data_IF_319438604121
#
_entry.id   IF_319438604121
#
_cell.length_a   1.000
_cell.length_b   1.000
_cell.length_c   1.000
_cell.angle_alpha   90.00
_cell.angle_beta   90.00
_cell.angle_gamma   90.00
#
_symmetry.space_group_name_H-M   'P 1'
#
loop_
_entity.id
_entity.type
_entity.pdbx_description
1 polymer ?
#
# COMPACT_ATOMS: atom_id res chain seq x y z
N UNK A 1 19.11 2.07 -13.76
CA UNK A 1 19.65 0.84 -14.47
C UNK A 1 19.26 1.30 -15.99
N UNK A 2 20.49 1.22 -16.67
CA UNK A 2 20.47 1.22 -18.26
C UNK A 2 20.68 -0.20 -18.75
N UNK A 3 20.38 -0.56 -20.02
CA UNK A 3 20.31 -1.80 -20.37
C UNK A 3 21.92 -2.31 -20.55
N UNK A 4 22.86 -1.95 -20.59
CA UNK A 4 24.03 -1.82 -20.63
C UNK A 4 24.17 -2.90 -18.81
N UNK A 5 23.75 -1.97 -17.89
CA UNK A 5 24.26 -2.42 -16.33
C UNK A 5 23.30 -3.85 -15.73
N UNK A 6 22.56 -3.50 -17.09
CA UNK A 6 20.92 -5.07 -16.29
C UNK A 6 22.52 -6.08 -17.19
N UNK A 7 23.13 -6.09 -18.09
CA UNK A 7 23.24 -7.27 -18.83
C UNK A 7 25.22 -7.48 -18.10
N UNK A 8 25.37 -6.85 -17.39
CA UNK A 8 26.65 -6.35 -16.57
C UNK A 8 26.20 -7.69 -14.99
N UNK A 9 24.95 -6.92 -14.75
CA UNK A 9 24.89 -7.58 -13.35
C UNK A 9 24.09 -9.10 -13.78
N UNK A 10 24.05 -9.62 -14.66
CA UNK A 10 23.67 -10.90 -15.23
C UNK A 10 24.67 -11.57 -15.66
N UNK A 11 25.71 -11.00 -16.07
CA UNK A 11 26.93 -11.63 -16.34
C UNK A 11 27.71 -11.65 -15.00
N UNK A 12 28.13 -10.91 -14.41
CA UNK A 12 29.25 -11.17 -13.33
C UNK A 12 28.37 -12.34 -12.12
N UNK A 13 27.16 -11.89 -12.27
CA UNK A 13 26.09 -12.57 -11.44
C UNK A 13 25.98 -14.42 -11.70
N UNK A 14 26.34 -14.80 -12.85
CA UNK A 14 27.05 -16.00 -13.71
C UNK A 14 28.39 -16.54 -13.39
N UNK A 15 28.77 -15.75 -13.22
CA UNK A 15 30.58 -15.82 -12.86
C UNK A 15 30.94 -16.15 -11.58
N UNK A 16 29.99 -15.44 -10.48
CA UNK A 16 30.06 -15.17 -8.84
C UNK A 16 30.81 -13.92 -8.64
N UNK A 17 31.38 -12.95 -9.68
CA UNK A 17 31.80 -11.76 -9.49
C UNK A 17 30.90 -10.88 -8.45
N UNK A 18 31.85 -10.12 -7.38
CA UNK A 18 30.73 -8.77 -7.24
C UNK A 18 30.98 -8.01 -8.17
N UNK A 19 30.23 -7.55 -9.04
CA UNK A 19 30.40 -6.71 -9.63
C UNK A 19 30.07 -5.08 -8.93
N UNK A 20 29.71 -5.21 -7.77
CA UNK A 20 29.65 -3.58 -7.12
C UNK A 20 28.41 -2.68 -7.36
N UNK A 21 27.64 -3.86 -8.11
CA UNK A 21 25.53 -3.09 -8.28
C UNK A 21 25.71 -3.18 -7.19
N UNK A 22 24.41 -1.82 -6.62
CA UNK A 22 24.01 -2.32 -5.51
C UNK A 22 22.67 -2.48 -5.66
N UNK A 23 22.60 -3.73 -5.35
CA UNK A 23 21.47 -4.49 -5.61
C UNK A 23 19.99 -4.19 -4.71
N UNK A 24 20.25 -3.37 -3.81
CA UNK A 24 19.43 -2.69 -2.85
C UNK A 24 18.84 -1.39 -3.45
N UNK A 25 19.42 -0.29 -4.48
CA UNK A 25 18.82 0.18 -4.96
C UNK A 25 18.11 0.40 -6.17
N UNK A 26 17.79 -1.39 -6.14
CA UNK A 26 16.90 -1.78 -7.31
C UNK A 26 15.34 -1.66 -6.00
N UNK A 27 13.79 -0.83 -6.74
CA UNK A 27 12.90 -0.85 -6.01
C UNK A 27 12.11 -2.22 -6.82
N UNK A 28 12.77 -3.07 -6.93
CA UNK A 28 11.53 -4.40 -7.64
C UNK A 28 10.32 -3.99 -7.89
N UNK A 29 10.13 -2.91 -8.37
CA UNK A 29 8.82 -2.07 -9.25
C UNK A 29 8.37 -2.90 -10.76
N UNK A 30 9.48 -3.29 -11.14
CA UNK A 30 8.50 -4.77 -12.16
C UNK A 30 8.84 -3.45 -13.22
N UNK A 31 9.22 -2.25 -13.48
CA UNK A 31 8.82 -1.34 -14.80
C UNK A 31 10.47 -1.95 -15.42
N UNK A 32 10.80 -2.50 -15.79
CA UNK A 32 12.30 -2.85 -16.14
C UNK A 32 11.61 -3.93 -16.83
N UNK A 33 10.94 -5.19 -15.98
CA UNK A 33 10.07 -6.34 -16.42
C UNK A 33 8.92 -6.38 -16.80
N UNK A 34 8.06 -5.07 -17.21
CA UNK A 34 7.68 -4.65 -18.31
C UNK A 34 7.75 -4.01 -19.59
N UNK A 35 9.19 -3.33 -19.18
CA UNK A 35 9.66 -2.81 -20.61
C UNK A 35 10.55 -3.61 -21.39
N UNK A 36 11.14 -4.58 -20.67
CA UNK A 36 11.91 -5.70 -21.91
C UNK A 36 10.73 -6.99 -22.71
N UNK A 37 11.89 -6.46 -23.99
CA UNK A 37 10.51 -7.04 -24.94
C UNK A 37 11.26 -8.65 -25.20
N UNK A 38 11.72 -8.92 -24.23
CA UNK A 38 12.52 -10.57 -23.76
C UNK A 38 11.75 -10.96 -22.12
N UNK A 39 11.28 -10.03 -21.96
CA UNK A 39 10.03 -10.36 -20.56
C UNK A 39 11.70 -11.07 -19.58
N UNK A 40 12.45 -10.00 -19.00
CA UNK A 40 13.60 -11.25 -18.44
C UNK A 40 12.94 -10.28 -16.88
N UNK A 41 12.64 -11.78 -15.71
CA UNK A 41 12.14 -11.15 -14.69
C UNK A 41 13.43 -10.57 -13.80
N UNK A 42 13.47 -9.42 -13.86
CA UNK A 42 14.68 -8.64 -13.23
C UNK A 42 14.75 -8.64 -11.18
N UNK A 43 12.99 -8.70 -11.38
CA UNK A 43 12.41 -8.36 -9.40
C UNK A 43 12.87 -9.71 -9.46
N UNK A 44 12.24 -10.80 -9.41
CA UNK A 44 12.81 -12.24 -9.27
C UNK A 44 14.22 -12.33 -8.74
N UNK A 45 14.75 -12.16 -9.94
CA UNK A 45 16.74 -12.30 -9.70
C UNK A 45 17.25 -11.81 -8.81
N UNK A 46 16.75 -10.08 -8.76
CA UNK A 46 17.30 -9.07 -7.35
C UNK A 46 16.80 -10.17 -6.12
N UNK A 47 15.29 -10.69 -5.87
CA UNK A 47 15.10 -11.42 -5.12
C UNK A 47 16.14 -12.40 -4.51
N UNK A 48 16.40 -13.27 -5.54
CA UNK A 48 17.23 -14.50 -5.32
C UNK A 48 18.80 -13.60 -4.86
N UNK A 49 19.06 -12.58 -5.67
CA UNK A 49 20.78 -12.52 -5.09
C UNK A 49 20.31 -10.90 -3.94
N UNK A 50 19.57 -10.73 -3.37
CA UNK A 50 19.37 -10.58 -2.17
C UNK A 50 19.78 -11.40 -0.82
N UNK A 51 18.78 -12.40 -0.99
CA UNK A 51 18.28 -13.32 -0.30
C UNK A 51 20.28 -14.11 -0.39
N UNK A 52 21.28 -14.37 -1.11
CA UNK A 52 22.39 -14.73 -0.93
C UNK A 52 23.71 -13.50 0.01
N UNK A 53 23.34 -12.07 -0.25
CA UNK A 53 24.13 -11.37 0.52
C UNK A 53 23.62 -10.53 1.55
N UNK A 54 22.40 -11.30 2.22
CA UNK A 54 21.53 -10.70 3.16
C UNK A 54 22.53 -11.11 4.31
N UNK A 55 22.90 -9.61 5.75
CA UNK A 55 23.69 -10.14 6.71
C UNK A 55 24.91 -9.84 6.02
N UNK A 56 25.90 -9.73 5.06
CA UNK A 56 26.90 -9.85 4.52
C UNK A 56 27.34 -7.96 4.37
N UNK A 57 28.45 -7.99 4.19
CA UNK A 57 29.03 -6.59 4.06
C UNK A 57 28.17 -6.02 2.82
N UNK A 58 27.69 -6.51 2.06
CA UNK A 58 26.62 -5.55 0.72
C UNK A 58 25.43 -5.48 0.93
N UNK A 59 24.75 -6.33 2.04
CA UNK A 59 23.15 -5.49 2.65
C UNK A 59 23.67 -3.98 3.22
N UNK A 60 22.26 -3.89 2.64
CA UNK A 60 21.62 -2.76 3.19
C UNK A 60 20.37 -2.78 4.65
N UNK A 61 20.85 -1.85 5.07
CA UNK A 61 19.80 -1.79 5.91
C UNK A 61 18.62 -0.86 5.74
N UNK A 62 17.26 -1.43 6.30
CA UNK A 62 16.18 0.03 5.62
C UNK A 62 16.49 1.17 6.53
N UNK A 63 15.80 2.39 6.15
CA UNK A 63 16.20 3.14 6.67
C UNK A 63 15.11 3.78 8.27
N UNK A 64 14.27 2.74 8.07
CA UNK A 64 13.22 2.93 9.54
C UNK A 64 13.38 1.46 10.30
N UNK A 65 13.14 2.03 11.80
CA UNK A 65 13.12 1.10 12.58
C UNK A 65 12.03 -0.41 12.52
N UNK A 66 10.99 0.32 11.72
CA UNK A 66 9.74 0.05 11.48
C UNK A 66 10.22 -1.77 10.47
N UNK A 67 11.03 -1.70 10.30
CA UNK A 67 11.73 -3.15 9.44
C UNK A 67 12.03 -4.10 10.73
N UNK A 68 13.09 -3.39 11.69
CA UNK A 68 13.54 -4.61 12.55
C UNK A 68 11.93 -4.88 13.51
N UNK A 69 11.31 -3.88 13.65
CA UNK A 69 10.20 -4.23 14.52
C UNK A 69 9.41 -5.27 14.45
N UNK A 70 8.51 -5.26 12.74
CA UNK A 70 8.30 -5.75 11.72
C UNK A 70 8.59 -7.53 12.22
N UNK A 71 10.41 -7.56 11.87
CA UNK A 71 11.09 -8.63 11.73
C UNK A 71 10.86 -9.22 12.86
N UNK A 72 11.03 -8.63 14.17
CA UNK A 72 10.84 -9.35 15.41
C UNK A 72 9.69 -9.54 15.94
N UNK A 73 8.96 -9.79 15.45
CA UNK A 73 7.37 -10.41 15.42
C UNK A 73 7.36 -11.89 15.08
N UNK A 74 8.42 -12.31 14.15
CA UNK A 74 8.82 -13.28 13.92
C UNK A 74 9.25 -14.59 14.62
N UNK A 75 10.24 -13.77 15.54
CA UNK A 75 10.52 -14.65 17.07
C UNK A 75 9.69 -14.64 17.89
N UNK A 76 9.25 -13.59 18.23
CA UNK A 76 7.58 -13.74 19.21
C UNK A 76 7.08 -15.12 19.12
N UNK A 77 7.37 -15.94 20.23
CA UNK A 77 7.26 -17.60 20.20
C UNK A 77 5.59 -17.78 19.41
N UNK A 78 6.03 -18.11 18.49
CA UNK A 78 5.08 -18.74 16.77
C UNK A 78 4.35 -19.90 18.07
N UNK A 79 4.37 -20.96 18.90
CA UNK A 79 4.06 -21.71 19.31
C UNK A 79 3.07 -21.43 20.77
N UNK A 80 3.54 -20.29 21.35
CA UNK A 80 2.67 -19.76 22.82
C UNK A 80 0.81 -19.88 21.58
N UNK A 81 0.17 -20.68 21.91
CA UNK A 81 -1.00 -21.06 21.97
C UNK A 81 -1.53 -19.95 20.72
N UNK A 82 -1.96 -20.77 19.70
CA UNK A 82 -2.86 -20.25 18.78
C UNK A 82 -4.08 -19.95 19.41
N UNK A 83 -4.22 -18.94 19.70
CA UNK A 83 -5.64 -18.52 20.58
C UNK A 83 -6.46 -18.79 19.58
N UNK A 84 -7.30 -19.94 20.13
CA UNK A 84 -8.67 -20.37 19.51
C UNK A 84 -9.41 -19.37 19.13
N UNK A 85 -10.07 -19.63 18.10
CA UNK A 85 -10.70 -18.44 16.79
C UNK A 85 -11.82 -17.91 18.38
N UNK A 86 -12.32 -18.69 19.33
CA UNK A 86 -12.92 -18.41 19.96
C UNK A 86 -12.88 -17.29 20.76
N UNK A 87 -11.02 -16.86 21.01
CA UNK A 87 -10.47 -15.70 21.84
C UNK A 87 -10.35 -14.31 20.97
N UNK A 88 -10.58 -14.65 19.67
CA UNK A 88 -11.08 -13.78 18.29
C UNK A 88 -12.22 -13.88 17.73
N UNK A 89 -13.63 -13.67 18.19
CA UNK A 89 -14.55 -14.11 17.38
C UNK A 89 -14.69 -12.96 16.24
N UNK A 90 -14.31 -13.91 15.31
CA UNK A 90 -14.73 -13.32 13.57
C UNK A 90 -15.99 -13.52 13.56
N UNK A 91 -17.01 -12.74 13.45
CA UNK A 91 -18.26 -12.19 13.36
C UNK A 91 -18.51 -12.32 11.64
N UNK A 92 -17.75 -12.38 10.73
CA UNK A 92 -18.20 -12.23 9.04
C UNK A 92 -17.11 -12.57 8.44
N UNK A 93 -17.35 -13.30 7.37
CA UNK A 93 -16.42 -14.35 6.32
C UNK A 93 -15.42 -13.13 5.75
N UNK A 94 -15.61 -12.09 5.71
CA UNK A 94 -14.59 -11.07 5.29
C UNK A 94 -14.13 -10.33 6.38
N UNK A 95 -12.80 -10.46 6.28
CA UNK A 95 -11.70 -10.29 6.97
C UNK A 95 -10.90 -9.10 6.40
N UNK A 96 -10.96 -7.76 7.28
CA UNK A 96 -9.79 -7.00 6.76
C UNK A 96 -8.53 -6.71 7.32
N UNK A 97 -7.49 -6.66 6.57
CA UNK A 97 -6.36 -6.83 7.21
C UNK A 97 -5.50 -5.33 6.88
N UNK A 98 -5.39 -4.49 7.81
CA UNK A 98 -4.87 -2.75 7.65
C UNK A 98 -3.17 -2.35 7.30
N UNK A 99 -2.60 -4.06 7.65
CA UNK A 99 -1.47 -3.59 7.28
C UNK A 99 -0.23 -3.01 8.03
N UNK A 100 0.97 -2.30 7.47
CA UNK A 100 1.53 -1.43 8.31
C UNK A 100 1.13 -0.48 8.49
N UNK A 101 -0.37 0.20 8.52
CA UNK A 101 -1.06 1.72 8.41
C UNK A 101 -1.21 1.66 10.22
N UNK A 102 -1.57 1.09 10.85
CA UNK A 102 -1.55 0.97 11.99
C UNK A 102 -0.01 1.57 13.10
N UNK A 103 1.00 0.77 12.35
CA UNK A 103 2.28 1.05 12.90
C UNK A 103 2.91 2.53 12.11
N UNK A 104 2.46 2.52 11.19
CA UNK A 104 3.05 4.15 10.44
C UNK A 104 2.21 5.15 11.17
N UNK A 105 0.93 5.27 11.58
CA UNK A 105 0.52 5.90 12.31
C UNK A 105 0.75 6.28 13.63
N UNK A 106 1.32 5.48 14.40
CA UNK A 106 1.98 5.53 15.88
C UNK A 106 2.98 6.17 15.92
N UNK A 107 2.72 7.38 17.11
CA UNK A 107 3.94 7.94 17.82
C UNK A 107 5.49 7.52 17.38
N UNK A 108 5.78 6.58 17.41
CA UNK A 108 6.76 5.55 17.56
C UNK A 108 7.77 5.78 16.18
N UNK A 109 7.28 5.36 15.43
CA UNK A 109 8.26 5.30 14.10
C UNK A 109 8.21 6.61 13.22
N UNK A 110 7.36 7.59 12.84
CA UNK A 110 6.89 8.46 12.40
C UNK A 110 6.73 9.86 13.38
N UNK A 111 7.24 9.54 14.31
CA UNK A 111 6.72 11.12 15.07
C UNK A 111 6.88 12.02 15.03
N UNK A 112 8.20 12.60 14.69
CA UNK A 112 8.59 13.77 13.61
C UNK A 112 8.04 13.93 12.64
N UNK A 113 7.37 13.00 11.96
CA UNK A 113 6.29 13.17 10.76
C UNK A 113 4.82 13.92 11.39
N UNK A 114 4.21 13.53 12.38
CA UNK A 114 3.15 13.44 12.95
C UNK A 114 2.98 15.06 13.51
N UNK A 115 4.36 16.13 13.61
CA UNK A 115 3.52 17.21 13.79
C UNK A 115 2.84 17.82 12.85
N UNK A 116 2.38 17.35 11.84
CA UNK A 116 1.62 18.17 10.75
C UNK A 116 0.62 16.96 10.01
N UNK A 117 -0.50 17.37 10.27
CA UNK A 117 -1.68 16.74 9.29
C UNK A 117 -1.38 14.92 8.95
N UNK A 118 -0.02 14.01 8.67
CA UNK A 118 0.27 12.95 8.58
C UNK A 118 -1.08 11.78 9.05
N UNK A 119 -2.04 11.91 8.96
CA UNK A 119 -2.81 10.30 9.50
C UNK A 119 -3.04 9.08 8.56
N UNK A 120 -2.05 8.33 8.39
CA UNK A 120 -2.18 7.19 7.57
C UNK A 120 -2.97 5.99 8.51
N UNK A 121 -2.94 6.56 9.65
CA UNK A 121 -3.84 5.71 10.63
C UNK A 121 -5.66 5.78 10.11
N UNK A 122 -6.26 6.75 9.78
CA UNK A 122 -7.00 7.08 9.13
C UNK A 122 -7.79 6.18 8.07
N UNK A 123 -6.61 5.22 7.31
CA UNK A 123 -7.21 4.14 6.04
C UNK A 123 -7.91 3.37 6.58
N UNK A 124 -7.58 3.12 8.01
CA UNK A 124 -7.77 1.97 8.54
C UNK A 124 -9.63 1.81 9.45
N UNK A 125 -10.10 3.48 9.55
CA UNK A 125 -11.15 3.52 10.02
C UNK A 125 -11.86 4.03 8.83
N UNK A 126 -11.14 4.66 7.87
CA UNK A 126 -11.76 5.05 6.61
C UNK A 126 -12.30 3.59 5.63
N UNK A 127 -11.49 2.54 6.02
CA UNK A 127 -12.37 1.27 5.24
C UNK A 127 -13.55 1.40 5.95
N UNK A 128 -13.36 1.11 7.37
CA UNK A 128 -14.65 0.46 7.48
C UNK A 128 -16.09 1.34 7.28
N UNK A 129 -15.19 2.69 7.46
CA UNK A 129 -16.50 3.68 7.36
C UNK A 129 -17.32 2.86 5.58
N UNK A 130 -16.41 3.09 5.17
CA UNK A 130 -16.74 2.31 3.71
C UNK A 130 -17.82 0.92 3.55
N UNK A 131 -16.96 -0.35 4.29
CA UNK A 131 -18.05 -1.29 4.83
C UNK A 131 -18.93 -0.98 5.02
N UNK A 132 -19.42 0.12 6.43
CA UNK A 132 -20.68 -0.02 6.77
C UNK A 132 -21.46 0.72 6.40
N UNK A 133 -21.31 2.03 5.26
CA UNK A 133 -21.72 2.36 4.30
C UNK A 133 -22.41 1.30 3.04
N UNK A 134 -21.73 0.44 3.12
CA UNK A 134 -22.48 -0.80 2.00
C UNK A 134 -22.90 -1.78 2.88
N UNK A 135 -23.39 -1.22 4.09
CA UNK A 135 -23.74 -2.27 5.21
C UNK A 135 -23.33 -3.86 5.37
N UNK A 136 -22.01 -3.92 4.67
CA UNK A 136 -20.99 -5.01 5.02
C UNK A 136 -20.24 -5.83 6.20
N UNK A 137 -20.82 -6.35 6.82
CA UNK A 137 -19.84 -6.41 8.57
C UNK A 137 -18.55 -7.03 8.09
N UNK A 138 -17.36 -6.86 8.69
CA UNK A 138 -15.67 -7.02 7.95
C UNK A 138 -15.69 -7.42 9.43
N UNK A 139 -14.44 -8.84 9.64
CA UNK A 139 -14.30 -8.54 10.92
C UNK A 139 -12.31 -8.21 11.18
N UNK A 140 -12.58 -7.06 11.97
CA UNK A 140 -10.55 -6.49 11.61
C UNK A 140 -9.88 -7.80 12.15
N UNK A 141 -8.65 -8.04 11.30
CA UNK A 141 -7.46 -8.82 11.40
C UNK A 141 -6.17 -7.99 11.60
N UNK A 142 -6.44 -7.41 12.64
CA UNK A 142 -5.13 -6.45 12.76
C UNK A 142 -4.45 -7.14 13.72
N UNK A 143 -3.36 -6.44 14.60
CA UNK A 143 -2.10 -7.06 14.74
C UNK A 143 -2.38 -8.12 16.11
N UNK A 144 -3.18 -7.52 16.99
CA UNK A 144 -3.61 -8.76 17.60
C UNK A 144 -3.85 -10.16 17.29
N UNK A 145 -4.06 -10.18 16.01
CA UNK A 145 -4.87 -11.57 15.07
C UNK A 145 -3.67 -12.02 14.33
N UNK A 146 -3.26 -11.04 13.19
CA UNK A 146 -2.03 -10.70 12.24
C UNK A 146 -1.14 -10.44 12.43
N UNK A 147 0.29 -10.76 12.03
CA UNK A 147 1.50 -10.29 11.94
C UNK A 147 1.65 -9.70 11.08
N UNK A 148 2.94 -9.12 10.75
CA UNK A 148 3.76 -8.37 9.48
C UNK A 148 2.86 -9.37 8.46
N UNK A 149 2.63 -9.03 7.14
CA UNK A 149 2.47 -9.45 6.01
C UNK A 149 3.86 -10.00 5.21
N UNK A 150 4.70 -9.78 5.93
CA UNK A 150 6.20 -10.41 5.39
C UNK A 150 6.67 -9.55 4.21
N UNK A 151 5.86 -8.57 3.20
CA UNK A 151 6.29 -7.88 2.28
C UNK A 151 8.06 -7.62 2.31
N UNK A 152 8.56 -6.77 3.29
CA UNK A 152 9.65 -5.71 3.06
C UNK A 152 10.52 -7.18 3.96
N UNK A 153 10.43 -7.99 4.34
CA UNK A 153 10.97 -9.25 4.73
C UNK A 153 11.50 -9.78 3.70
N UNK A 154 11.08 -10.51 2.86
CA UNK A 154 10.70 -11.43 1.46
C UNK A 154 11.73 -10.34 0.44
N UNK A 155 10.90 -8.88 0.23
CA UNK A 155 11.90 -8.11 -0.53
C UNK A 155 13.82 -7.71 0.00
N UNK A 156 13.84 -7.86 1.19
CA UNK A 156 15.09 -7.89 1.62
C UNK A 156 15.83 -8.81 1.36
N UNK A 157 15.78 -9.81 0.91
CA UNK A 157 16.28 -11.16 1.15
C UNK A 157 15.85 -12.48 2.37
N UNK A 158 15.63 -11.71 3.91
CA UNK A 158 14.93 -12.36 4.86
C UNK A 158 14.02 -13.25 4.60
N UNK A 159 14.20 -14.23 3.94
CA UNK A 159 13.40 -15.46 3.46
C UNK A 159 12.81 -16.04 5.15
N UNK A 160 14.09 -16.42 5.83
CA UNK A 160 13.47 -16.93 7.17
C UNK A 160 12.89 -16.56 8.25
N UNK A 161 12.72 -15.32 7.93
CA UNK A 161 11.97 -14.17 8.30
C UNK A 161 10.30 -13.80 7.91
N UNK A 162 10.82 -14.35 6.65
CA UNK A 162 9.37 -14.16 5.49
C UNK A 162 8.43 -15.31 5.88
N UNK A 163 9.48 -16.31 6.36
CA UNK A 163 8.63 -18.29 5.99
C UNK A 163 8.08 -18.21 7.41
N UNK A 164 8.62 -17.27 8.75
CA UNK A 164 8.08 -17.83 10.21
C UNK A 164 6.48 -16.87 10.03
N UNK A 165 6.51 -15.30 9.55
CA UNK A 165 5.30 -14.70 9.52
C UNK A 165 4.49 -15.39 8.49
N UNK A 166 5.04 -15.88 7.45
CA UNK A 166 4.19 -16.66 6.37
C UNK A 166 3.26 -17.68 7.32
N UNK A 167 3.99 -18.55 7.75
CA UNK A 167 3.31 -19.64 8.09
C UNK A 167 2.56 -20.00 9.65
N UNK A 168 2.78 -18.35 10.49
CA UNK A 168 1.70 -18.14 11.13
C UNK A 168 0.40 -17.22 10.59
N UNK A 169 1.07 -16.67 10.00
CA UNK A 169 -0.76 -15.79 9.51
C UNK A 169 -1.65 -16.61 8.51
N UNK A 170 -0.58 -18.12 7.60
CA UNK A 170 -1.60 -18.57 7.02
C UNK A 170 -2.48 -19.14 8.11
N UNK A 171 -1.85 -20.03 9.10
CA UNK A 171 -2.52 -21.04 10.22
C UNK A 171 -3.76 -20.22 10.76
N UNK A 172 -3.16 -18.95 10.71
CA UNK A 172 -4.59 -18.02 11.25
C UNK A 172 -5.58 -17.69 10.19
N UNK A 173 -5.46 -17.09 9.51
CA UNK A 173 -6.36 -17.07 8.36
C UNK A 173 -7.07 -18.60 8.29
N UNK A 174 -6.43 -19.72 7.96
CA UNK A 174 -7.12 -20.95 7.51
C UNK A 174 -8.24 -21.06 9.06
N UNK A 175 -7.56 -20.70 9.75
CA UNK A 175 -8.38 -20.98 10.91
C UNK A 175 -9.89 -20.40 11.66
N UNK A 176 -9.63 -19.16 11.26
CA UNK A 176 -10.72 -17.89 10.86
C UNK A 176 -12.04 -18.08 10.56
N UNK A 177 -11.74 -18.92 9.26
CA UNK A 177 -12.89 -19.27 8.64
C UNK A 177 -13.44 -18.04 7.32
N UNK A 178 -12.62 -17.40 7.53
CA UNK A 178 -13.06 -16.03 6.55
C UNK A 178 -12.75 -17.08 5.06
N UNK A 179 -13.95 -16.55 4.16
CA UNK A 179 -13.53 -16.54 2.55
C UNK A 179 -12.84 -15.81 1.88
N UNK A 180 -12.83 -14.53 2.51
CA UNK A 180 -12.47 -13.30 2.09
C UNK A 180 -11.31 -12.09 2.52
N UNK A 181 -10.33 -11.74 2.22
CA UNK A 181 -9.36 -11.14 2.93
C UNK A 181 -8.82 -10.02 2.18
N UNK A 182 -9.41 -8.79 2.75
CA UNK A 182 -9.40 -7.28 2.11
C UNK A 182 -8.21 -6.78 2.67
N UNK A 183 -7.35 -5.87 1.87
CA UNK A 183 -6.73 -5.13 2.33
C UNK A 183 -6.70 -3.83 1.38
N UNK A 184 -6.31 -2.60 2.38
CA UNK A 184 -6.09 -1.53 1.59
C UNK A 184 -4.80 -0.94 1.13
N UNK A 185 -3.59 -2.22 1.62
CA UNK A 185 -2.44 -2.03 1.06
C UNK A 185 -1.87 -2.61 0.05
N UNK A 186 -1.60 -1.83 -1.03
CA UNK A 186 -1.20 -2.36 -2.12
C UNK A 186 0.44 -3.73 -2.36
N UNK A 187 0.86 -3.41 -0.96
CA UNK A 187 2.25 -4.75 -0.86
C UNK A 187 1.75 -5.60 -0.44
N UNK A 188 0.84 -5.45 0.83
CA UNK A 188 0.21 -6.26 1.59
C UNK A 188 -1.20 -7.23 0.90
N UNK A 189 -1.60 -7.06 -0.04
CA UNK A 189 -2.68 -7.57 -0.67
C UNK A 189 -1.65 -8.24 -1.93
N UNK A 190 -0.67 -7.91 -2.46
CA UNK A 190 -0.01 -8.53 -3.38
C UNK A 190 0.48 -9.47 -2.52
N UNK A 191 1.62 -9.52 -1.67
CA UNK A 191 1.81 -10.36 -0.83
C UNK A 191 1.00 -11.61 0.10
N UNK A 192 -0.24 -11.65 0.25
CA UNK A 192 -1.04 -12.02 0.35
C UNK A 192 -1.71 -13.43 -1.00
N UNK A 193 -2.29 -12.32 -1.65
CA UNK A 193 -2.11 -13.12 -2.82
C UNK A 193 -1.26 -14.03 -3.73
N UNK A 194 -0.25 -13.49 -3.64
CA UNK A 194 1.34 -14.14 -4.60
C UNK A 194 1.60 -14.90 -4.10
N UNK A 195 2.12 -14.91 -2.74
CA UNK A 195 3.45 -15.55 -1.70
C UNK A 195 2.90 -16.56 -0.64
N UNK A 196 1.40 -16.17 -0.41
CA UNK A 196 0.85 -16.90 0.26
C UNK A 196 0.24 -18.33 -0.09
N UNK A 197 -0.65 -19.71 -0.16
CA UNK A 197 -1.12 -20.24 -0.13
C UNK A 197 -2.12 -20.51 0.91
N UNK A 198 -3.21 -19.69 0.67
CA UNK A 198 -4.54 -19.06 1.16
C UNK A 198 -5.68 -20.02 0.17
N UNK A 199 -5.72 -21.71 0.56
CA UNK A 199 -6.83 -22.32 -0.16
C UNK A 199 -8.36 -21.68 0.60
N UNK A 200 -9.25 -21.49 -0.82
CA UNK A 200 -10.35 -21.36 -0.78
C UNK A 200 -10.91 -19.80 0.32
N UNK A 201 -9.29 -19.11 0.33
CA UNK A 201 -9.79 -17.43 0.35
C UNK A 201 -9.52 -16.56 -0.38
N UNK A 202 -10.42 -16.28 -1.26
CA UNK A 202 -10.19 -14.72 -2.07
C UNK A 202 -9.36 -13.47 -1.51
N UNK A 203 -8.52 -13.62 -1.85
CA UNK A 203 -7.58 -11.86 -1.48
C UNK A 203 -8.25 -10.87 -2.27
N UNK A 204 -8.16 -9.71 -1.96
CA UNK A 204 -8.63 -8.67 -2.84
C UNK A 204 -7.87 -7.30 -1.80
N UNK A 205 -7.74 -6.10 -3.05
CA UNK A 205 -7.85 -4.61 -2.34
C UNK A 205 -8.82 -4.13 -2.23
N UNK A 206 -8.93 -3.64 -1.72
CA UNK A 206 -9.76 -2.97 -1.27
C UNK A 206 -10.78 -2.46 -2.15
N UNK A 207 -10.23 -1.56 -2.91
CA UNK A 207 -10.88 -0.73 -4.19
C UNK A 207 -11.57 -2.00 -5.30
N UNK A 208 -11.08 -3.18 -5.59
CA UNK A 208 -11.78 -4.31 -5.81
C UNK A 208 -12.93 -4.84 -5.44
N UNK A 209 -13.21 -4.63 -4.36
CA UNK A 209 -13.35 -5.67 -2.70
C UNK A 209 -15.20 -4.50 -3.35
N UNK A 210 -14.54 -3.20 -3.07
CA UNK A 210 -15.87 -2.06 -3.09
C UNK A 210 -16.52 -1.75 -4.76
N UNK A 211 -15.78 -2.36 -5.51
CA UNK A 211 -16.35 -1.95 -6.90
C UNK A 211 -16.88 -3.43 -7.09
N UNK A 212 -16.70 -4.99 -7.14
CA UNK A 212 -16.84 -6.14 -7.23
C UNK A 212 -18.75 -6.34 -6.22
N UNK A 213 -18.68 -4.99 -5.33
CA UNK A 213 -19.20 -5.28 -4.18
C UNK A 213 -20.51 -4.48 -4.26
N UNK A 214 -20.53 -3.49 -5.26
CA UNK A 214 -21.51 -2.48 -5.83
C UNK A 214 -21.53 -1.79 -4.81
N UNK A 215 -20.15 -1.12 -4.11
CA UNK A 215 -20.33 0.63 -3.88
C UNK A 215 -21.05 1.23 -4.40
N UNK A 216 -21.85 2.17 -3.52
CA UNK A 216 -22.43 3.55 -3.49
C UNK A 216 -21.35 4.46 -4.00
N UNK A 217 -21.83 5.01 -5.40
CA UNK A 217 -20.78 6.02 -5.97
C UNK A 217 -21.78 7.12 -5.93
N UNK A 218 -22.92 7.48 -4.93
CA UNK A 218 -23.78 8.53 -5.27
C UNK A 218 -23.44 9.81 -4.03
N UNK A 219 -22.07 10.10 -4.74
CA UNK A 219 -21.39 11.00 -3.13
C UNK A 219 -20.94 12.38 -4.92
N UNK A 220 -20.71 13.48 -3.93
CA UNK A 220 -20.39 14.67 -4.37
C UNK A 220 -19.59 15.39 -3.63
N UNK A 221 -18.58 15.72 -4.33
CA UNK A 221 -17.44 16.77 -3.39
C UNK A 221 -18.19 18.03 -3.66
N UNK A 222 -17.86 19.15 -2.03
CA UNK A 222 -18.27 19.95 -1.86
C UNK A 222 -18.38 21.59 -2.94
N UNK A 223 -17.04 21.87 -3.81
CA UNK A 223 -16.28 22.49 -4.65
C UNK A 223 -16.15 21.51 -5.63
N UNK A 224 -15.78 21.41 -7.05
CA UNK A 224 -14.92 21.11 -8.07
C UNK A 224 -13.96 20.91 -7.68
N UNK A 225 -13.38 19.70 -7.91
CA UNK A 225 -12.11 19.17 -7.49
C UNK A 225 -11.44 18.32 -8.57
N UNK A 226 -10.14 18.80 -8.92
CA UNK A 226 -9.57 18.22 -10.14
C UNK A 226 -8.23 16.88 -9.28
N UNK A 227 -8.39 15.72 -9.75
CA UNK A 227 -7.77 14.72 -8.93
C UNK A 227 -6.20 13.94 -10.00
N UNK A 228 -5.24 13.83 -9.22
CA UNK A 228 -4.50 13.09 -9.94
C UNK A 228 -4.39 11.92 -9.31
N UNK A 229 -4.07 10.61 -10.11
CA UNK A 229 -3.99 9.35 -9.42
C UNK A 229 -2.11 8.60 -9.91
N UNK A 230 -1.56 7.88 -8.82
CA UNK A 230 -0.61 7.51 -8.63
C UNK A 230 -1.12 6.10 -8.61
N UNK A 231 -0.28 5.38 -9.58
CA UNK A 231 -0.48 3.73 -9.73
C UNK A 231 0.78 3.50 -8.69
N UNK A 232 0.60 2.61 -7.68
CA UNK A 232 1.33 1.77 -7.03
C UNK A 232 1.70 0.32 -7.70
N UNK A 233 3.06 0.53 -7.91
CA UNK A 233 3.98 -0.87 -8.56
C UNK A 233 2.96 -2.15 -7.77
N UNK A 234 2.65 -2.51 -6.84
CA UNK A 234 2.51 -3.56 -6.37
C UNK A 234 1.38 -3.95 -6.66
N UNK A 235 0.29 -2.76 -6.61
CA UNK A 235 -1.44 -3.18 -7.53
C UNK A 235 -1.09 -2.71 -8.82
N UNK A 236 -0.56 -2.05 -9.40
CA UNK A 236 -0.81 -1.90 -11.10
C UNK A 236 0.12 -3.46 -11.59
N UNK A 237 1.12 -2.90 -11.58
CA UNK A 237 2.50 -3.86 -12.67
C UNK A 237 2.17 -5.11 -12.07
N UNK A 238 2.34 -5.32 -10.59
CA UNK A 238 2.04 -6.88 -10.23
C UNK A 238 0.86 -7.09 -10.37
N UNK A 239 -0.05 -6.91 -9.90
CA UNK A 239 -1.49 -7.30 -9.77
C UNK A 239 -2.43 -7.23 -11.08
N UNK A 240 -2.03 -6.18 -12.16
CA UNK A 240 -3.10 -5.61 -12.85
C UNK A 240 -4.26 -4.99 -12.77
N UNK A 241 -4.08 -4.50 -11.58
CA UNK A 241 -5.61 -3.32 -11.26
C UNK A 241 -5.12 -2.04 -11.17
N UNK A 242 -5.69 -1.46 -12.29
CA UNK A 242 -5.66 -0.23 -12.50
C UNK A 242 -6.87 0.40 -12.61
N UNK A 243 -8.09 -0.04 -13.09
CA UNK A 243 -9.05 0.82 -13.40
C UNK A 243 -10.10 1.00 -11.90
N UNK A 244 -10.52 0.10 -11.28
CA UNK A 244 -11.25 -0.45 -10.16
C UNK A 244 -10.77 1.16 -9.22
N UNK A 245 -9.59 1.51 -9.18
CA UNK A 245 -9.41 2.87 -8.37
C UNK A 245 -9.72 4.34 -9.47
N UNK A 246 -9.28 4.09 -9.99
CA UNK A 246 -10.01 5.16 -11.04
C UNK A 246 -11.71 5.06 -11.09
N UNK A 247 -11.76 4.45 -11.39
CA UNK A 247 -13.70 4.29 -11.11
C UNK A 247 -14.42 4.78 -9.79
N UNK A 248 -13.22 4.40 -9.05
CA UNK A 248 -14.09 4.76 -7.83
C UNK A 248 -13.68 6.46 -7.47
N UNK A 249 -12.99 6.61 -7.96
CA UNK A 249 -12.18 8.49 -8.02
C UNK A 249 -13.06 9.24 -8.86
N UNK A 250 -13.26 8.68 -9.95
CA UNK A 250 -14.16 9.44 -11.16
C UNK A 250 -15.50 9.51 -11.06
N UNK A 251 -16.31 8.29 -9.96
CA UNK A 251 -17.36 7.96 -9.91
C UNK A 251 -18.16 9.04 -8.64
N UNK A 252 -17.57 10.13 -8.33
CA UNK A 252 -17.93 11.05 -7.16
C UNK A 252 -17.97 12.63 -8.14
N UNK A 253 -18.91 12.43 -7.90
CA UNK A 253 -19.75 13.91 -8.64
C UNK A 253 -19.05 15.59 -8.55
N UNK A 254 -18.44 15.61 -9.45
CA UNK A 254 -17.79 16.94 -8.98
C UNK A 254 -16.20 16.67 -9.20
N UNK A 255 -15.50 16.05 -9.49
CA UNK A 255 -13.93 15.60 -9.47
C UNK A 255 -14.07 14.98 -10.75
N UNK A 256 -12.67 15.95 -11.16
CA UNK A 256 -12.08 15.35 -12.56
C UNK A 256 -10.58 15.00 -12.42
N UNK A 257 -10.67 13.79 -12.65
CA UNK A 257 -9.59 13.14 -12.85
C UNK A 257 -8.50 13.45 -13.88
N UNK A 258 -7.46 13.34 -13.99
CA UNK A 258 -6.31 14.05 -15.20
C UNK A 258 -5.05 13.16 -14.83
N UNK A 259 -4.76 12.49 -16.00
CA UNK A 259 -3.63 11.50 -15.73
C UNK A 259 -1.95 12.05 -15.80
N UNK A 260 -1.30 11.56 -14.93
CA UNK A 260 0.62 11.73 -15.36
C UNK A 260 0.79 11.34 -16.58
N UNK A 261 1.76 12.33 -16.99
CA UNK A 261 2.33 11.63 -18.12
C UNK A 261 2.87 10.57 -17.92
N UNK A 262 3.28 9.89 -16.88
CA UNK A 262 3.55 8.19 -16.64
C UNK A 262 2.68 7.78 -15.88
N UNK A 263 1.62 7.03 -16.59
CA UNK A 263 0.34 6.71 -15.65
C UNK A 263 -0.16 5.39 -15.93
N UNK A 264 -0.91 4.10 -15.42
CA UNK A 264 -1.15 3.07 -15.40
C UNK A 264 0.78 1.83 -15.60
N UNK A 265 0.74 1.28 -16.73
CA UNK A 265 2.03 0.45 -16.43
C UNK A 265 3.28 1.06 -16.72
N UNK A 266 3.33 2.03 -17.39
CA UNK A 266 4.00 3.26 -17.60
C UNK A 266 3.80 4.25 -16.21
N UNK A 267 3.42 4.12 -15.32
CA UNK A 267 3.50 4.54 -14.10
C UNK A 267 4.96 4.80 -13.13
N UNK A 268 5.89 5.65 -12.87
CA UNK A 268 6.91 5.70 -12.16
C UNK A 268 6.83 5.52 -10.58
N UNK A 269 7.51 4.47 -10.02
CA UNK A 269 7.91 3.86 -8.64
C UNK A 269 7.97 5.39 -7.73
N UNK A 270 7.12 5.36 -7.03
CA UNK A 270 7.53 6.41 -5.57
C UNK A 270 8.90 6.44 -5.08
N UNK A 271 9.56 5.26 -4.85
CA UNK A 271 10.71 5.25 -4.69
C UNK A 271 11.31 4.44 -3.27
N UNK A 272 9.69 4.42 -2.64
CA UNK A 272 9.68 3.46 -1.34
C UNK A 272 10.11 2.03 -1.36
N UNK A 273 10.00 1.21 -1.76
CA UNK A 273 9.96 -0.12 -1.72
C UNK A 273 10.40 -0.70 -0.45
N UNK A 274 10.03 -1.51 0.00
CA UNK A 274 10.38 -2.13 0.84
C UNK A 274 10.91 -1.57 2.14
N UNK A 275 10.53 -0.23 2.50
CA UNK A 275 11.27 1.09 2.85
C UNK A 275 12.88 0.73 2.90
N UNK A 276 13.57 0.46 2.61
CA UNK A 276 14.79 -0.15 2.22
C UNK A 276 15.60 1.45 2.19
N UNK A 277 16.75 1.62 1.66
CA UNK A 277 17.50 2.72 2.18
C UNK A 277 16.77 4.24 1.36
N UNK A 278 16.75 5.19 1.90
CA UNK A 278 16.04 6.53 1.85
C UNK A 278 17.53 7.12 0.80
N UNK A 279 17.93 7.03 -0.26
CA UNK A 279 18.92 6.69 -0.69
C UNK A 279 18.74 8.01 -1.87
N UNK A 280 19.67 8.98 -2.68
CA UNK A 280 19.67 9.98 -3.58
C UNK A 280 18.92 9.71 -4.54
N UNK A 281 19.13 8.09 -5.31
CA UNK A 281 18.40 7.26 -5.83
C UNK A 281 16.83 7.16 -6.23
N UNK A 282 15.89 6.78 -4.43
CA UNK A 282 14.93 6.90 -4.41
C UNK A 282 14.23 8.14 -4.01
N UNK A 283 15.48 9.46 -3.25
CA UNK A 283 14.74 10.57 -3.54
C UNK A 283 14.74 11.33 -4.86
N UNK A 284 15.29 10.45 -5.81
CA UNK A 284 15.36 11.56 -7.37
C UNK A 284 13.94 10.86 -7.89
N UNK A 285 13.62 9.78 -7.59
CA UNK A 285 12.25 9.34 -8.08
C UNK A 285 11.27 9.82 -7.47
N UNK A 286 11.17 9.90 -6.13
CA UNK A 286 10.25 10.85 -4.92
C UNK A 286 9.90 12.04 -5.86
N UNK A 287 11.21 13.07 -6.15
CA UNK A 287 10.98 14.19 -7.04
C UNK A 287 10.42 14.46 -8.43
N UNK A 288 11.23 13.38 -8.83
CA UNK A 288 10.95 13.54 -10.44
C UNK A 288 8.82 13.25 -10.00
N UNK A 289 8.38 12.53 -9.72
CA UNK A 289 7.12 11.60 -9.74
C UNK A 289 6.18 13.00 -9.10
N UNK A 290 6.64 13.50 -8.12
CA UNK A 290 5.70 14.89 -7.38
C UNK A 290 6.18 15.95 -8.46
N UNK A 291 7.33 16.19 -9.16
CA UNK A 291 7.00 17.35 -10.36
C UNK A 291 5.69 16.87 -11.63
N UNK A 292 5.95 15.38 -11.91
CA UNK A 292 4.58 15.05 -12.67
C UNK A 292 2.96 15.22 -12.41
N UNK A 293 3.04 14.79 -10.85
CA UNK A 293 2.07 15.37 -10.00
C UNK A 293 1.56 16.57 -10.59
N UNK A 294 2.68 17.83 -10.02
CA UNK A 294 2.73 19.18 -10.03
C UNK A 294 1.77 19.29 -11.59
N UNK A 295 2.62 18.72 -12.73
CA UNK A 295 2.83 19.61 -13.70
C UNK A 295 1.33 18.93 -14.58
N UNK A 296 0.49 18.36 -13.83
CA UNK A 296 -1.31 17.95 -13.71
C UNK A 296 -1.62 19.22 -13.97
N UNK A 297 -1.66 19.86 -13.04
CA UNK A 297 -2.26 20.77 -12.40
C UNK A 297 -3.30 20.43 -11.66
N UNK A 298 -3.58 19.25 -10.33
CA UNK A 298 -4.49 18.78 -9.99
C UNK A 298 -4.84 19.75 -8.54
N UNK A 299 -5.41 19.45 -7.87
CA UNK A 299 -5.48 19.95 -6.74
C UNK A 299 -5.31 18.79 -5.61
N UNK A 300 -5.55 17.61 -6.14
CA UNK A 300 -5.43 17.11 -4.94
C UNK A 300 -4.39 15.47 -5.98
N UNK A 301 -3.46 14.40 -5.22
CA UNK A 301 -2.91 13.62 -5.41
C UNK A 301 -3.74 12.22 -4.42
N UNK A 302 -4.05 11.42 -5.17
CA UNK A 302 -4.89 10.23 -4.45
C UNK A 302 -3.66 8.40 -5.23
N UNK A 303 -3.94 7.45 -4.29
CA UNK A 303 -3.24 6.55 -4.83
C UNK A 303 -3.67 5.53 -3.56
N UNK A 304 -3.29 3.92 -3.94
CA UNK A 304 -3.85 2.89 -3.16
C UNK A 304 -2.92 2.15 -2.57
N UNK A 305 -2.04 3.22 -1.86
CA UNK A 305 -0.83 2.61 -1.31
C UNK A 305 -0.40 3.54 0.49
N UNK A 306 -0.63 3.28 1.16
CA UNK A 306 -0.27 3.42 2.02
C UNK A 306 0.98 4.11 2.62
N UNK A 307 2.11 3.28 1.80
CA UNK A 307 3.51 3.54 1.86
C UNK A 307 4.36 4.83 0.98
N UNK A 308 3.10 4.49 -0.63
CA UNK A 308 3.56 5.28 -1.27
C UNK A 308 2.68 7.02 -0.74
N UNK A 309 1.92 6.82 -0.07
CA UNK A 309 1.48 8.43 1.06
C UNK A 309 2.54 8.50 1.72
N UNK A 310 3.19 7.91 2.47
CA UNK A 310 4.22 8.06 3.76
C UNK A 310 5.30 8.75 3.05
N UNK A 311 5.84 8.52 1.95
CA UNK A 311 6.73 8.38 0.55
C UNK A 311 6.68 9.70 0.37
N UNK A 312 5.68 10.10 -0.18
CA UNK A 312 5.84 11.71 -1.03
C UNK A 312 6.00 11.96 0.34
N UNK A 313 4.72 12.34 1.30
CA UNK A 313 4.59 13.47 2.80
C UNK A 313 6.16 13.71 3.48
N UNK A 314 7.05 12.35 3.04
CA UNK A 314 8.57 12.99 3.46
C UNK A 314 9.26 13.72 3.07
N UNK A 315 8.39 14.55 1.55
CA UNK A 315 9.20 15.78 1.08
C UNK A 315 8.75 17.23 1.83
N UNK A 316 7.85 16.95 2.69
CA UNK A 316 7.25 17.79 3.62
C UNK A 316 8.17 18.54 4.41
N UNK A 317 8.31 17.19 5.41
CA UNK A 317 9.73 17.15 5.81
C UNK A 317 10.89 17.87 5.22
N UNK A 318 11.26 17.43 4.04
CA UNK A 318 12.83 17.58 3.86
C UNK A 318 12.74 19.52 3.62
N UNK A 319 11.27 20.29 3.68
CA UNK A 319 11.37 21.44 3.23
C UNK A 319 11.46 21.52 1.84
N UNK A 320 10.81 20.98 1.18
CA UNK A 320 11.02 20.73 -0.24
C UNK A 320 9.60 21.35 -0.84
N UNK A 321 9.48 22.72 -1.44
CA UNK A 321 8.33 23.46 -1.80
C UNK A 321 7.35 22.74 -2.84
N UNK A 322 7.90 21.34 -3.50
CA UNK A 322 6.88 20.61 -4.12
C UNK A 322 6.05 19.57 -3.67
N UNK A 323 6.21 19.75 -2.29
CA UNK A 323 5.43 19.20 -1.60
C UNK A 323 3.70 20.32 -1.35
N UNK A 324 3.17 20.57 -2.53
CA UNK A 324 2.16 21.64 -2.36
C UNK A 324 0.89 21.77 -2.50
N UNK A 325 1.40 19.89 -2.67
CA UNK A 325 -0.81 19.44 -3.27
C UNK A 325 -1.23 18.54 -1.50
N UNK A 326 -2.13 18.33 -1.84
CA UNK A 326 -2.88 17.23 -0.90
C UNK A 326 -2.91 16.04 -1.31
N UNK A 327 -2.50 15.04 -0.64
CA UNK A 327 -1.73 13.61 -1.02
C UNK A 327 -2.89 12.57 0.24
N UNK A 328 -3.57 11.69 -0.58
CA UNK A 328 -4.85 10.66 -0.16
C UNK A 328 -4.35 9.77 -0.21
N UNK A 329 -4.93 8.43 0.73
CA UNK A 329 -5.16 7.14 0.03
C UNK A 329 -6.57 7.30 -0.20
N UNK A 330 -7.07 6.52 -1.10
CA UNK A 330 -8.59 6.55 -2.25
C UNK A 330 -9.62 6.03 -1.02
N UNK A 331 -9.47 5.25 -0.12
CA UNK A 331 -10.22 4.67 0.60
C UNK A 331 -10.80 5.96 1.59
N UNK A 332 -9.41 6.89 2.52
CA UNK A 332 -9.56 7.51 2.90
C UNK A 332 -10.45 9.06 2.27
N UNK A 333 -9.87 9.38 1.03
CA UNK A 333 -10.14 10.26 0.14
C UNK A 333 -12.05 9.69 0.37
N UNK A 334 -12.75 8.19 0.05
CA UNK A 334 -13.97 7.78 -0.25
C UNK A 334 -14.87 8.20 1.02
N UNK A 335 -13.93 8.19 2.24
CA UNK A 335 -14.74 8.25 3.29
C UNK A 335 -15.08 9.35 3.91
N UNK A 336 -14.55 10.40 3.21
CA UNK A 336 -14.72 11.85 3.45
C UNK A 336 -15.42 12.46 2.63
N UNK A 337 -16.00 11.46 1.50
CA UNK A 337 -17.10 11.79 1.11
C UNK A 337 -18.84 11.67 1.56
N UNK A 338 -18.39 10.22 1.78
CA UNK A 338 -19.52 9.36 2.93
C UNK A 338 -19.88 10.47 3.57
N UNK A 339 -19.01 10.69 4.31
CA UNK A 339 -19.04 11.25 5.97
C UNK A 339 -19.67 12.71 5.51
N UNK A 340 -19.02 13.54 4.15
CA UNK A 340 -19.88 14.81 3.95
C UNK A 340 -21.76 14.64 3.84
N UNK A 341 -21.71 13.47 2.74
CA UNK A 341 -22.85 12.86 2.09
C UNK A 341 -24.35 12.77 3.59
N UNK A 342 -23.66 11.95 5.10
CA UNK A 342 -24.40 12.24 6.30
C UNK A 342 -24.42 13.15 6.99
N UNK A 343 -23.17 14.41 7.10
CA UNK A 343 -23.80 15.50 7.62
C UNK A 343 -24.28 16.06 6.82
N UNK A 344 -24.92 16.44 5.76
CA UNK A 344 -25.71 17.17 5.19
C UNK A 344 -27.41 16.55 5.21
N UNK A 345 -26.96 15.14 4.96
CA UNK A 345 -28.53 14.24 5.27
C UNK A 345 -28.65 14.99 7.06
N UNK A 346 -28.23 14.83 7.90
CA UNK A 346 -28.23 14.77 9.09
C UNK A 346 -29.07 16.56 9.26
N UNK A 347 -27.93 18.03 8.31
CA UNK A 347 -28.62 19.00 8.94
C UNK A 347 -29.97 19.24 8.13
N UNK A 348 -30.18 18.59 6.91
CA UNK A 348 -31.59 18.74 6.08
C UNK A 348 -32.79 18.33 6.94
N UNK A 349 -32.49 17.45 7.72
CA UNK A 349 -33.37 16.84 9.05
C UNK A 349 -33.79 17.51 9.58
N UNK A 350 -32.84 18.10 10.34
CA UNK A 350 -32.88 19.21 11.48
C UNK A 350 -33.32 20.20 11.16
N UNK A 351 -33.57 21.14 10.00
CA UNK A 351 -34.26 22.13 9.32
C UNK A 351 -36.02 22.19 9.85
N UNK A 352 -36.89 22.24 10.38
CA UNK A 352 -37.98 21.96 10.65
C UNK A 352 -38.52 23.11 9.72
N UNK A 353 -39.39 22.83 8.17
CA UNK A 353 -40.50 23.08 8.01
C UNK A 353 -41.11 24.17 8.53
N UNK A 354 -41.23 25.67 8.93
CA UNK A 354 -41.69 27.20 9.46
C UNK A 354 -42.75 26.75 8.56
N UNK A 355 -44.01 25.98 9.14
CA UNK A 355 -45.29 26.20 8.79
C UNK A 355 -45.63 27.53 8.47
N UNK A 356 -45.83 28.23 7.38
CA UNK A 356 -46.53 29.00 6.55
C UNK A 356 -48.03 28.95 7.62
N UNK A 357 -48.20 29.77 8.47
CA UNK A 357 -49.23 30.53 8.80
C UNK A 357 -50.06 31.47 8.43
#
# INVERSE_FOLDING_TARGET
>A
FNAGDKLNIIYNSWNNEDDGVPLYSCLTCTACTNACPQLVDYDSYVDIRRTLIVGGPAAEIPHTVLQAVLAAEAEEDSDADFVAVEDYPIDSNVGYYPGCVDYLDQEMVFSHLNEGDMNLGDTTSAAFTLFEEMGTEVSYLGRDFLKCCGHDQKWQGLDEVFDKLKAYNQKKIEASGIDTLVSSCAECFRTFARDYELEGVKVMHTTEYLIENGFDMEMKVEDELTVTYHDPCRLGRQMGIYEEPRQLVAGVEGVELVEMEHHGEDAMCCGVSSMMSCNENARALRVSRMEEIRNTGADMMITSCPKCVSHFECLKFEGDERHDIEILDVVSFLARQVEAKKSLAEESAVTPVSAEA
#
